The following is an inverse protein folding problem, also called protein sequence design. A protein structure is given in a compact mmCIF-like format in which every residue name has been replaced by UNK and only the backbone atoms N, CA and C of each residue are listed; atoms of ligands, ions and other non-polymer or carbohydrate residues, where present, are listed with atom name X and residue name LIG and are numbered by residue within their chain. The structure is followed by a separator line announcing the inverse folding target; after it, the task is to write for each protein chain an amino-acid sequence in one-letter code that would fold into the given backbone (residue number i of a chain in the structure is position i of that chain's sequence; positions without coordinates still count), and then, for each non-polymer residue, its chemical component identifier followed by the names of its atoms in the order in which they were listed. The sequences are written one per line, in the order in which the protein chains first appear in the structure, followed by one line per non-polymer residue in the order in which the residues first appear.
data_IF_041045121834
#
_entry.id   IF_041045121834
#
_cell.length_a   1.000
_cell.length_b   1.000
_cell.length_c   1.000
_cell.angle_alpha   90.00
_cell.angle_beta   90.00
_cell.angle_gamma   90.00
#
_symmetry.space_group_name_H-M   'P 1'
#
loop_
_entity.id
_entity.type
_entity.pdbx_description
1 polymer ?
#
# COMPACT_ATOMS: atom_id res chain seq x y z
N UNK A 1 7.77 -15.96 13.72
CA UNK A 1 8.66 -15.42 12.29
C UNK A 1 9.21 -14.52 12.43
N UNK A 2 10.72 -14.25 12.34
CA UNK A 2 12.07 -13.21 13.03
C UNK A 2 11.20 -12.04 11.49
N UNK A 3 12.16 -11.21 12.20
CA UNK A 3 11.96 -9.82 11.46
C UNK A 3 12.73 -9.79 10.00
N UNK A 4 13.70 -10.50 10.00
CA UNK A 4 14.22 -10.90 9.02
C UNK A 4 13.69 -11.46 7.73
N UNK A 5 12.91 -12.70 8.70
CA UNK A 5 12.08 -13.85 7.74
C UNK A 5 10.81 -12.95 7.28
N UNK A 6 10.15 -12.28 8.03
CA UNK A 6 8.79 -10.82 7.66
C UNK A 6 9.69 -10.24 6.47
N UNK A 7 10.17 -9.75 6.39
CA UNK A 7 10.87 -8.74 5.75
C UNK A 7 11.02 -9.63 3.85
N UNK A 8 11.52 -10.73 4.08
CA UNK A 8 11.95 -11.52 3.02
C UNK A 8 10.37 -12.24 2.62
N UNK A 9 9.12 -12.50 3.30
CA UNK A 9 8.28 -12.42 2.74
C UNK A 9 7.32 -11.27 2.40
N UNK A 10 7.49 -10.24 2.80
CA UNK A 10 7.07 -9.10 2.48
C UNK A 10 7.41 -8.69 1.09
N UNK A 11 8.50 -8.69 0.55
CA UNK A 11 9.61 -8.36 -1.00
C UNK A 11 9.11 -9.58 -1.75
N UNK A 12 8.71 -11.11 -1.23
CA UNK A 12 7.61 -11.77 -2.15
C UNK A 12 6.54 -11.37 -2.37
N UNK A 13 5.71 -11.09 -1.88
CA UNK A 13 3.87 -10.40 -1.64
C UNK A 13 4.36 -9.77 -2.68
N UNK A 14 4.94 -8.23 -2.92
CA UNK A 14 5.39 -7.24 -3.49
C UNK A 14 5.91 -7.67 -4.85
N UNK A 15 6.84 -8.65 -5.14
CA UNK A 15 6.78 -9.30 -6.45
C UNK A 15 5.45 -9.57 -7.28
N UNK A 16 4.96 -10.94 -6.12
CA UNK A 16 3.77 -11.74 -6.76
C UNK A 16 2.82 -10.24 -7.10
N UNK A 17 2.00 -9.68 -6.39
CA UNK A 17 1.37 -8.52 -6.36
C UNK A 17 1.59 -7.42 -7.87
N UNK A 18 3.25 -7.08 -7.95
CA UNK A 18 3.89 -6.24 -9.12
C UNK A 18 3.02 -6.92 -10.08
N UNK A 19 3.89 -8.23 -10.17
CA UNK A 19 3.44 -9.24 -11.68
C UNK A 19 2.18 -9.57 -12.12
N UNK A 20 0.72 -9.44 -10.84
CA UNK A 20 -0.31 -9.73 -10.90
C UNK A 20 -0.85 -8.14 -11.70
N UNK A 21 -0.68 -6.93 -11.19
CA UNK A 21 -1.29 -5.83 -11.18
C UNK A 21 -0.64 -4.86 -11.79
N UNK A 22 0.31 -5.39 -12.28
CA UNK A 22 1.47 -3.90 -12.49
C UNK A 22 2.01 -2.67 -11.66
N UNK A 23 2.24 -1.97 -12.58
CA UNK A 23 3.15 -0.88 -11.72
C UNK A 23 2.13 -0.12 -10.17
N UNK A 24 3.03 0.07 -9.07
CA UNK A 24 2.07 0.02 -7.76
C UNK A 24 1.48 1.72 -7.92
N UNK A 25 2.63 2.51 -8.67
CA UNK A 25 1.86 3.99 -9.28
C UNK A 25 1.00 4.11 -9.84
N UNK A 26 0.61 3.59 -11.37
CA UNK A 26 -0.48 3.48 -11.75
C UNK A 26 -1.94 3.31 -11.24
N UNK A 27 -1.91 1.81 -10.42
CA UNK A 27 -2.61 1.46 -9.09
C UNK A 27 -3.66 2.39 -8.33
N UNK A 28 -2.51 3.12 -7.65
CA UNK A 28 -2.31 4.39 -6.85
C UNK A 28 -3.27 4.83 -7.14
N UNK A 29 -2.77 5.69 -8.33
CA UNK A 29 -3.08 6.84 -8.83
C UNK A 29 -5.15 6.76 -9.30
N UNK A 30 -5.05 5.15 -10.08
CA UNK A 30 -6.96 4.82 -10.62
C UNK A 30 -7.30 5.03 -8.91
N UNK A 31 -7.13 4.38 -7.98
CA UNK A 31 -7.98 4.78 -6.87
C UNK A 31 -8.05 6.12 -6.62
N UNK A 32 -7.05 7.12 -6.54
CA UNK A 32 -7.28 7.92 -5.92
C UNK A 32 -8.20 9.25 -7.14
N UNK A 33 -8.35 8.57 -8.26
CA UNK A 33 -9.22 8.96 -9.37
C UNK A 33 -10.05 8.99 -8.58
N UNK A 34 -10.52 7.45 -8.35
CA UNK A 34 -11.84 7.15 -8.05
C UNK A 34 -12.66 7.71 -6.72
N UNK A 35 -11.63 7.89 -5.57
CA UNK A 35 -11.73 8.29 -5.08
C UNK A 35 -12.16 9.82 -4.97
N UNK A 36 -11.40 10.83 -5.94
CA UNK A 36 -11.78 11.93 -5.82
C UNK A 36 -13.10 12.35 -6.18
N UNK A 37 -13.82 11.49 -6.99
CA UNK A 37 -14.93 11.35 -7.91
C UNK A 37 -16.20 11.59 -6.51
N UNK A 38 -15.63 10.16 -5.93
CA UNK A 38 -16.57 9.55 -4.76
C UNK A 38 -16.68 10.78 -3.50
N UNK A 39 -15.45 11.44 -3.11
CA UNK A 39 -15.91 12.18 -1.89
C UNK A 39 -15.53 13.71 -2.37
N UNK A 40 -16.07 14.15 -4.22
CA UNK A 40 -15.98 15.35 -4.33
C UNK A 40 -14.43 16.30 -4.11
N UNK A 41 -13.46 15.87 -3.61
CA UNK A 41 -12.17 16.80 -3.22
C UNK A 41 -11.25 15.67 -4.15
N UNK A 42 -10.21 16.64 -4.53
CA UNK A 42 -8.91 15.81 -5.17
C UNK A 42 -8.15 14.79 -3.76
N UNK A 43 -8.16 13.48 -4.38
CA UNK A 43 -7.29 12.69 -3.43
C UNK A 43 -5.58 12.68 -4.36
N UNK A 44 -4.63 12.38 -3.61
CA UNK A 44 -3.75 12.18 -4.86
C UNK A 44 -3.01 10.55 -4.24
N UNK A 45 -2.21 9.74 -4.56
CA UNK A 45 -1.87 9.02 -4.76
C UNK A 45 -1.05 8.09 -3.52
N UNK A 46 -0.03 9.12 -2.95
CA UNK A 46 0.56 9.38 -1.93
C UNK A 46 -0.66 8.96 -1.32
N UNK A 47 -1.93 9.75 -1.07
CA UNK A 47 -2.64 9.73 0.39
C UNK A 47 -3.64 8.43 0.33
N UNK A 48 -3.81 7.72 -1.20
CA UNK A 48 -4.54 6.49 -1.08
C UNK A 48 -3.20 5.40 -0.31
N UNK A 49 -2.01 5.35 -0.18
CA UNK A 49 -0.86 4.72 -0.12
C UNK A 49 -1.06 4.83 1.37
N UNK A 50 -1.40 6.31 2.23
CA UNK A 50 -0.97 6.57 3.43
C UNK A 50 -2.67 6.23 4.34
N UNK A 51 -3.68 6.23 3.33
CA UNK A 51 -5.02 5.56 3.45
C UNK A 51 -5.32 4.14 4.19
N UNK A 52 -4.22 3.28 3.12
CA UNK A 52 -4.75 2.03 3.02
C UNK A 52 -3.55 1.47 4.45
N UNK A 53 -2.18 2.34 4.18
CA UNK A 53 -1.57 1.87 5.99
C UNK A 53 -2.64 1.96 7.19
N UNK A 54 -3.34 2.75 7.05
CA UNK A 54 -4.22 3.04 8.32
C UNK A 54 -5.15 2.17 8.39
N UNK A 55 -6.00 1.65 7.24
CA UNK A 55 -6.78 0.93 7.04
C UNK A 55 -5.65 -0.60 7.71
N UNK A 56 -4.92 -0.62 7.58
CA UNK A 56 -4.22 -1.98 7.77
C UNK A 56 -3.85 -1.97 9.43
N UNK A 57 -3.59 -1.16 9.58
CA UNK A 57 -3.61 -0.77 11.32
C UNK A 57 -4.84 -0.77 12.47
N UNK A 58 -6.02 -0.20 11.57
CA UNK A 58 -6.98 -0.24 12.11
C UNK A 58 -7.55 -1.82 12.36
N UNK A 59 -7.38 -2.65 11.02
CA UNK A 59 -7.84 -4.00 11.46
C UNK A 59 -6.75 -4.96 12.08
N UNK A 60 -5.76 -4.83 12.57
CA UNK A 60 -4.63 -5.02 13.39
C UNK A 60 -4.33 -4.57 14.45
N UNK A 61 -5.11 -3.98 14.54
CA UNK A 61 -5.64 -3.22 16.05
C UNK A 61 -7.02 -3.97 16.92
N UNK A 62 -7.81 -4.38 16.11
CA UNK A 62 -9.12 -5.39 16.24
C UNK A 62 -8.83 -6.79 16.23
N UNK A 63 -8.18 -7.39 15.41
CA UNK A 63 -7.24 -8.57 15.25
C UNK A 63 -5.68 -8.66 15.28
N UNK A 64 -5.26 -8.48 16.90
CA UNK A 64 -4.02 -9.51 16.35
C UNK A 64 -3.07 -10.37 16.18
N UNK A 65 -4.13 -11.34 15.65
CA UNK A 65 -3.86 -12.45 14.96
C UNK A 65 -3.77 -12.76 13.44
N UNK A 66 -4.81 -11.58 12.94
CA UNK A 66 -4.38 -10.94 11.51
C UNK A 66 -3.37 -11.12 10.63
N UNK A 67 -2.25 -12.17 10.56
CA UNK A 67 -1.39 -13.03 10.33
C UNK A 67 -0.39 -11.89 9.52
N UNK A 68 -1.09 -11.59 7.93
CA UNK A 68 -1.27 -10.91 7.17
C UNK A 68 -0.75 -9.20 7.41
N UNK A 69 -1.17 -8.74 8.58
CA UNK A 69 -1.84 -7.55 8.85
C UNK A 69 0.11 -6.62 9.16
N UNK A 70 1.12 -7.26 9.54
CA UNK A 70 2.58 -6.40 9.42
C UNK A 70 2.59 -6.53 8.09
N UNK A 71 2.25 -7.56 7.24
CA UNK A 71 2.84 -7.63 5.70
C UNK A 71 2.32 -6.21 4.74
N UNK A 72 1.42 -6.16 5.00
CA UNK A 72 -0.01 -4.89 4.19
C UNK A 72 0.72 -3.74 4.32
N UNK A 73 1.02 -3.62 5.85
CA UNK A 73 1.54 -2.39 6.16
C UNK A 73 2.61 -2.17 5.95
N UNK A 74 3.50 -3.19 5.95
CA UNK A 74 5.10 -3.00 5.37
C UNK A 74 5.16 -2.79 3.76
N UNK A 75 3.90 -3.81 3.32
CA UNK A 75 4.45 -3.46 1.53
C UNK A 75 3.73 -2.08 1.13
N UNK A 76 2.69 -1.76 1.82
CA UNK A 76 1.99 -0.30 1.61
C UNK A 76 3.25 0.75 1.77
N UNK A 77 3.70 0.81 2.71
CA UNK A 77 4.86 1.60 3.47
C UNK A 77 6.16 1.33 2.13
N UNK A 78 6.68 0.26 2.41
CA UNK A 78 7.60 -0.16 0.74
C UNK A 78 7.58 0.49 -0.60
N UNK A 79 5.92 1.14 -0.71
CA UNK A 79 5.91 1.10 -2.12
C UNK A 79 5.58 3.03 -2.21
N UNK A 80 5.66 3.45 -0.77
CA UNK A 80 5.32 4.95 -1.17
C UNK A 80 6.89 5.75 -1.99
N UNK A 81 7.92 5.40 -1.67
CA UNK A 81 9.25 5.98 -2.73
C UNK A 81 9.17 5.81 -4.48
N UNK A 82 8.16 4.36 -4.83
CA UNK A 82 8.01 4.39 -6.27
C UNK A 82 6.71 5.43 -6.28
N UNK A 83 5.79 5.24 -5.47
CA UNK A 83 4.71 6.38 -6.33
C UNK A 83 5.28 8.04 -6.03
N UNK A 84 6.18 8.30 -5.09
CA UNK A 84 6.66 9.62 -5.03
C UNK A 84 7.47 9.89 -5.93
N UNK A 85 8.19 9.12 -6.70
CA UNK A 85 9.26 8.85 -7.86
C UNK A 85 8.85 9.79 -9.03
N UNK A 86 7.77 9.58 -9.23
CA UNK A 86 7.09 10.31 -10.35
C UNK A 86 6.72 11.74 -10.33
N UNK A 87 6.90 12.41 -9.24
CA UNK A 87 6.46 13.60 -8.82
C UNK A 87 7.49 14.63 -9.23
N UNK A 88 8.55 14.52 -10.37
CA UNK A 88 9.27 15.62 -10.64
C UNK A 88 8.82 16.23 -11.66
N UNK A 89 8.34 17.43 -11.78
CA UNK A 89 8.00 17.72 -13.04
C UNK A 89 8.79 18.29 -14.27
#
# INVERSE_FOLDING_TARGET
MSAAGLLKRVAQVLEDRGAAYGDPKTQMEAIARRWSITLGTPVTAQQVALCMIDLKLARLAHDPNYADGPIDVIGYAALIPEIIRGSRS
#
